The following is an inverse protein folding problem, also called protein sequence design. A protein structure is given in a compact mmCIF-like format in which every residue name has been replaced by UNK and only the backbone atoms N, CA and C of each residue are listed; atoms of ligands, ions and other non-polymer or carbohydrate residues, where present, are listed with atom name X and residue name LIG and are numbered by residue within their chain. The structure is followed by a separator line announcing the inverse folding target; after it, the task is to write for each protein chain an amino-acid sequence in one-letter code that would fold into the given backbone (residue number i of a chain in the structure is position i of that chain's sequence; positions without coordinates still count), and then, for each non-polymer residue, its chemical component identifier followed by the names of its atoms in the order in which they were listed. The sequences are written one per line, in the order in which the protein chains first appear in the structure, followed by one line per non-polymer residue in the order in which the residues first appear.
data_IF_675928280243
#
_entry.id   IF_675928280243
#
_cell.length_a   1.000
_cell.length_b   1.000
_cell.length_c   1.000
_cell.angle_alpha   90.00
_cell.angle_beta   90.00
_cell.angle_gamma   90.00
#
_symmetry.space_group_name_H-M   'P 1'
#
loop_
_entity.id
_entity.type
_entity.pdbx_description
1 polymer ?
#
# COMPACT_ATOMS: atom_id res chain seq x y z
N UNK A 1 -0.55 -16.92 4.52
CA UNK A 1 -2.17 -17.10 5.27
C UNK A 1 -2.81 -17.63 4.28
N UNK A 2 -3.08 -19.22 4.18
CA UNK A 2 -3.65 -20.38 3.27
C UNK A 2 -3.18 -20.18 1.62
N UNK A 3 -1.56 -20.12 1.59
CA UNK A 3 -1.13 -19.40 0.53
C UNK A 3 -1.46 -17.85 -0.17
N UNK A 4 -2.60 -17.22 0.47
CA UNK A 4 -2.61 -15.52 0.28
C UNK A 4 -1.48 -14.84 0.83
N UNK A 5 -1.25 -13.57 -0.06
CA UNK A 5 0.09 -13.00 0.35
C UNK A 5 -0.60 -11.54 0.84
N UNK A 6 -0.55 -11.37 1.89
CA UNK A 6 -1.39 -10.49 2.34
C UNK A 6 -1.13 -8.99 1.51
N UNK A 7 -0.13 -8.59 1.26
CA UNK A 7 0.69 -7.37 0.79
C UNK A 7 0.00 -7.50 -0.99
N UNK A 8 -0.89 -8.50 -1.09
CA UNK A 8 -1.43 -8.66 -2.79
C UNK A 8 -2.72 -8.34 -2.49
N UNK A 9 -3.43 -8.34 -1.58
CA UNK A 9 -4.72 -8.84 -0.75
C UNK A 9 -5.70 -7.55 -0.88
N UNK A 10 -5.31 -6.56 -1.00
CA UNK A 10 -6.45 -5.35 -0.65
C UNK A 10 -6.96 -4.70 -2.40
N UNK A 11 -7.89 -3.88 -1.80
CA UNK A 11 -8.88 -3.49 -2.66
C UNK A 11 -8.05 -2.32 -3.50
N UNK A 12 -7.17 -2.37 -4.12
CA UNK A 12 -6.17 -1.77 -4.93
C UNK A 12 -5.07 -2.07 -6.33
N UNK A 13 -5.80 -2.01 -7.72
CA UNK A 13 -5.85 -2.17 -8.86
C UNK A 13 -6.44 -3.72 -8.99
N UNK A 14 -7.45 -4.28 -8.03
CA UNK A 14 -7.84 -5.52 -7.69
C UNK A 14 -9.37 -5.26 -7.64
N UNK A 15 -10.24 -6.28 -7.39
CA UNK A 15 -12.16 -6.15 -7.33
C UNK A 15 -12.19 -7.52 -7.23
N UNK A 16 -13.49 -7.85 -7.09
CA UNK A 16 -14.08 -8.99 -6.56
C UNK A 16 -13.44 -10.18 -5.38
N UNK A 17 -13.47 -10.94 -6.38
CA UNK A 17 -12.73 -12.54 -4.93
C UNK A 17 -11.39 -12.19 -4.97
N UNK A 18 -10.72 -11.50 -5.70
CA UNK A 18 -9.36 -11.31 -5.94
C UNK A 18 -8.46 -10.58 -4.40
N UNK A 19 -9.24 -10.23 -3.68
CA UNK A 19 -8.75 -9.32 -2.58
C UNK A 19 -9.86 -9.65 -1.64
N UNK A 20 -9.05 -8.95 0.01
CA UNK A 20 -9.56 -9.30 1.21
C UNK A 20 -9.50 -10.76 1.26
N UNK A 21 -8.84 -11.60 0.75
CA UNK A 21 -8.92 -12.85 1.09
C UNK A 21 -8.63 -13.25 2.15
N UNK A 22 -7.51 -12.55 2.97
CA UNK A 22 -6.86 -12.97 4.32
C UNK A 22 -7.64 -12.56 5.06
N UNK A 23 -7.20 -13.28 6.85
CA UNK A 23 -8.27 -12.25 8.02
C UNK A 23 -6.62 -10.86 8.14
N UNK A 24 -5.74 -11.01 7.66
CA UNK A 24 -4.30 -9.90 7.68
C UNK A 24 -4.96 -8.68 6.69
N UNK A 25 -5.50 -9.05 5.72
CA UNK A 25 -5.94 -7.73 5.01
C UNK A 25 -7.11 -7.31 5.55
N UNK A 26 -8.48 -7.84 6.23
CA UNK A 26 -9.60 -7.63 6.63
C UNK A 26 -9.21 -7.21 7.99
N UNK A 27 -8.65 -7.58 9.08
CA UNK A 27 -7.98 -6.97 10.39
C UNK A 27 -7.95 -5.45 10.00
N UNK A 28 -6.63 -5.51 9.24
CA UNK A 28 -5.85 -3.74 8.69
C UNK A 28 -6.98 -3.14 8.50
N UNK A 29 -8.21 -3.50 7.46
CA UNK A 29 -8.91 -2.78 6.70
C UNK A 29 -10.26 -2.31 7.98
N UNK A 30 -10.47 -3.26 8.95
CA UNK A 30 -11.35 -2.54 9.78
C UNK A 30 -10.87 -1.58 10.82
N UNK A 31 -9.60 -1.65 11.04
CA UNK A 31 -8.58 -0.83 11.68
C UNK A 31 -8.85 0.49 11.11
N UNK A 32 -8.57 0.66 9.89
CA UNK A 32 -8.46 1.42 9.26
C UNK A 32 -9.54 2.34 8.97
N UNK A 33 -10.51 1.36 8.67
CA UNK A 33 -12.20 1.96 8.67
C UNK A 33 -12.95 2.74 10.12
N UNK A 34 -12.12 2.34 11.16
CA UNK A 34 -12.50 2.96 12.33
C UNK A 34 -11.58 4.29 12.85
N UNK A 35 -10.36 4.36 12.59
CA UNK A 35 -9.66 5.32 12.47
C UNK A 35 -9.05 5.43 11.52
N UNK A 36 -8.36 7.66 11.34
CA UNK A 36 -7.73 8.25 10.42
C UNK A 36 -6.64 8.05 10.64
N UNK A 37 -5.41 7.55 9.84
CA UNK A 37 -4.32 7.93 10.29
C UNK A 37 -3.57 8.78 9.09
N UNK A 38 -2.94 9.56 9.51
CA UNK A 38 -1.82 10.71 8.87
C UNK A 38 -0.54 10.02 8.53
N UNK A 39 -0.13 8.82 8.78
CA UNK A 39 0.97 8.12 8.18
C UNK A 39 0.65 6.82 8.53
N UNK A 40 1.30 6.30 7.35
CA UNK A 40 1.58 4.37 8.10
C UNK A 40 3.17 4.39 7.53
N UNK A 41 3.51 3.29 8.17
CA UNK A 41 4.66 2.46 7.83
C UNK A 41 4.70 1.25 7.65
N UNK A 42 5.09 0.64 6.42
CA UNK A 42 4.88 -1.14 6.18
C UNK A 42 6.52 -1.32 6.45
N UNK A 43 7.21 -2.38 7.14
CA UNK A 43 8.05 -3.14 7.46
C UNK A 43 8.01 -4.40 6.55
N UNK A 44 9.24 -4.17 5.63
CA UNK A 44 9.40 -5.49 4.75
C UNK A 44 10.97 -6.34 5.18
N UNK A 45 11.32 -7.47 4.69
CA UNK A 45 11.96 -8.21 4.54
C UNK A 45 12.92 -8.49 3.24
N UNK A 46 13.71 -8.07 2.68
CA UNK A 46 14.64 -9.12 1.70
C UNK A 46 15.08 -7.98 0.57
N UNK A 47 15.46 -6.87 0.75
CA UNK A 47 15.88 -5.50 0.44
C UNK A 47 16.67 -4.86 1.65
N UNK A 48 17.29 -3.88 1.40
CA UNK A 48 17.48 -1.93 1.59
C UNK A 48 16.97 -1.18 1.16
N UNK A 49 15.37 -0.78 1.14
CA UNK A 49 14.80 0.26 0.50
C UNK A 49 13.73 1.18 1.28
N UNK A 50 13.80 2.47 0.99
CA UNK A 50 12.42 3.54 1.58
C UNK A 50 11.47 3.58 0.45
N UNK A 51 10.75 2.49 0.39
CA UNK A 51 10.05 2.91 -1.03
C UNK A 51 8.94 3.43 -0.50
N UNK A 52 8.04 4.44 -1.12
CA UNK A 52 6.47 5.54 -1.33
C UNK A 52 5.88 4.94 -2.63
N UNK A 53 4.53 5.89 -2.54
CA UNK A 53 3.88 5.24 -3.64
C UNK A 53 4.27 6.08 -5.24
N UNK A 54 3.56 5.72 -6.64
CA UNK A 54 3.32 4.39 -6.90
C UNK A 54 3.52 3.15 -6.51
N UNK A 55 3.10 2.01 -6.25
CA UNK A 55 3.87 0.37 -6.37
C UNK A 55 2.23 -0.13 -7.07
N UNK A 56 1.58 0.26 -7.59
CA UNK A 56 0.47 -0.28 -7.98
C UNK A 56 0.86 -0.12 -9.53
N UNK A 57 0.05 -1.27 -11.00
CA UNK A 57 0.65 -1.26 -12.22
C UNK A 57 -0.21 -0.42 -12.73
N UNK A 58 -1.31 0.21 -12.24
CA UNK A 58 -2.21 1.15 -12.50
C UNK A 58 -1.97 2.47 -12.88
N UNK A 59 -0.74 2.72 -11.69
CA UNK A 59 0.33 3.85 -11.95
C UNK A 59 1.73 3.43 -13.10
N UNK A 60 1.48 3.48 -14.33
CA UNK A 60 2.66 2.98 -15.02
C UNK A 60 3.64 3.32 -15.53
N UNK A 61 3.96 5.13 -15.06
CA UNK A 61 5.21 5.43 -15.14
C UNK A 61 5.93 6.50 -14.33
N UNK A 62 6.88 6.80 -14.18
CA UNK A 62 8.11 8.03 -13.21
C UNK A 62 8.19 9.70 -14.25
N UNK A 63 7.33 9.47 -15.16
CA UNK A 63 7.43 10.66 -15.89
C UNK A 63 5.64 11.24 -15.97
N UNK A 64 4.70 10.36 -15.64
CA UNK A 64 3.41 10.87 -16.23
C UNK A 64 2.46 10.78 -15.05
N UNK A 65 2.34 10.15 -14.39
CA UNK A 65 1.60 9.57 -13.34
C UNK A 65 2.32 9.26 -11.65
N UNK A 66 2.96 10.38 -11.43
CA UNK A 66 3.12 10.70 -9.83
C UNK A 66 1.98 10.82 -8.95
N UNK A 67 2.17 10.46 -7.63
CA UNK A 67 1.14 10.81 -6.65
C UNK A 67 0.57 12.26 -6.32
N UNK A 68 0.39 12.58 -6.12
CA UNK A 68 -0.43 14.58 -5.80
C UNK A 68 0.83 15.04 -4.80
N UNK A 69 1.24 13.94 -4.00
CA UNK A 69 1.90 14.54 -2.88
C UNK A 69 3.29 13.76 -2.87
N UNK A 70 3.93 13.12 -4.21
CA UNK A 70 5.40 13.06 -4.64
C UNK A 70 6.30 13.34 -4.04
N UNK A 71 5.90 14.84 -3.67
CA UNK A 71 7.02 15.84 -3.05
C UNK A 71 7.29 15.59 -1.58
N UNK A 72 5.87 15.57 -1.07
CA UNK A 72 5.84 15.01 0.42
C UNK A 72 6.77 14.13 0.59
N UNK A 73 6.51 12.86 0.08
CA UNK A 73 6.57 11.57 0.07
C UNK A 73 7.98 11.30 0.02
N UNK A 74 8.84 12.00 -1.19
CA UNK A 74 10.31 12.11 -1.68
C UNK A 74 10.91 12.96 0.20
N UNK A 75 10.17 14.07 0.71
CA UNK A 75 11.02 14.80 1.70
C UNK A 75 10.89 13.67 2.99
N UNK A 76 9.45 12.76 3.62
CA UNK A 76 9.62 12.30 4.67
C UNK A 76 10.43 10.86 4.25
N UNK A 77 10.79 10.07 3.31
CA UNK A 77 11.38 8.87 2.58
C UNK A 77 13.16 9.14 2.99
N UNK A 78 13.22 10.60 2.22
CA UNK A 78 14.73 11.34 2.37
C UNK A 78 15.17 11.12 4.46
N UNK A 79 14.14 12.11 4.96
CA UNK A 79 14.58 12.01 6.21
C UNK A 79 14.27 10.68 6.88
N UNK A 80 13.51 9.84 6.66
CA UNK A 80 13.53 8.42 6.89
C UNK A 80 14.65 7.48 6.71
N UNK A 81 15.28 7.73 5.95
CA UNK A 81 17.38 7.50 4.84
C UNK A 81 18.24 7.70 5.92
N UNK A 82 17.73 9.20 6.17
CA UNK A 82 18.30 9.89 6.96
C UNK A 82 19.17 9.39 8.74
N UNK A 83 18.27 8.85 8.99
CA UNK A 83 17.77 8.48 10.95
C UNK A 83 17.50 6.88 10.46
N UNK A 84 17.23 6.34 9.46
CA UNK A 84 16.96 4.99 9.97
C UNK A 84 18.92 4.27 9.98
N UNK A 85 20.19 4.42 10.00
CA UNK A 85 21.11 3.97 9.85
C UNK A 85 21.44 3.20 8.70
N UNK A 86 22.46 1.64 8.93
CA UNK A 86 22.70 1.10 8.07
C UNK A 86 23.04 -0.02 8.32
N UNK A 87 23.19 -1.19 7.23
CA UNK A 87 24.07 -2.50 8.18
C UNK A 87 25.35 -2.42 7.52
N UNK A 88 26.59 -2.96 8.26
CA UNK A 88 27.56 -3.25 7.93
C UNK A 88 27.99 -3.48 6.50
N UNK A 89 29.05 -2.35 5.99
CA UNK A 89 29.40 -2.48 4.88
C UNK A 89 28.24 -2.32 3.97
N UNK A 90 26.96 -1.66 4.19
CA UNK A 90 26.02 -0.89 2.99
C UNK A 90 25.70 0.55 3.33
N UNK A 91 25.66 1.03 1.87
CA UNK A 91 25.03 2.13 2.20
C UNK A 91 23.66 2.75 3.24
N UNK A 92 23.15 3.93 3.30
CA UNK A 92 22.18 3.95 3.70
C UNK A 92 21.12 3.84 2.10
N UNK A 93 19.91 3.51 3.25
CA UNK A 93 18.73 3.00 2.25
C UNK A 93 18.28 4.22 1.42
N UNK A 94 18.40 3.30 0.07
CA UNK A 94 18.05 4.51 -1.36
C UNK A 94 16.44 4.41 -0.83
N UNK A 95 16.10 5.68 -2.00
CA UNK A 95 14.77 6.00 -1.53
C UNK A 95 14.19 6.10 -3.03
N UNK A 96 12.89 5.73 -3.05
CA UNK A 96 12.15 5.97 -4.01
C UNK A 96 11.20 5.41 -4.40
N UNK A 97 9.96 5.67 -5.48
CA UNK A 97 8.82 5.14 -5.85
C UNK A 97 9.16 3.81 -6.06
N UNK A 98 7.87 2.93 -5.18
CA UNK A 98 7.95 1.33 -4.80
C UNK A 98 7.75 0.49 -6.76
N UNK A 99 7.20 0.92 -7.19
CA UNK A 99 7.06 1.27 -8.87
C UNK A 99 8.38 0.52 -9.43
N UNK A 100 9.29 2.06 -9.25
CA UNK A 100 10.93 2.12 -9.42
C UNK A 100 11.95 1.14 -9.08
N UNK A 101 11.81 1.43 -7.94
CA UNK A 101 12.96 0.92 -6.91
C UNK A 101 12.91 -0.31 -6.36
N UNK A 102 11.70 -1.20 -6.41
CA UNK A 102 11.69 -2.56 -5.60
C UNK A 102 11.00 -3.28 -7.13
N UNK A 103 9.33 -2.89 -7.34
CA UNK A 103 8.89 -3.69 -8.27
C UNK A 103 7.52 -2.99 -8.26
N UNK A 104 6.82 -3.79 -9.21
CA UNK A 104 5.15 -3.16 -9.01
C UNK A 104 4.53 -4.16 -8.82
N UNK A 105 3.31 -3.96 -7.66
CA UNK A 105 2.10 -4.84 -7.09
C UNK A 105 0.89 -4.24 -6.99
N UNK A 106 0.42 -5.09 -7.52
CA UNK A 106 -1.08 -4.92 -7.62
C UNK A 106 -1.74 -5.74 -6.51
N UNK A 107 -2.85 -4.56 -5.46
CA UNK A 107 -3.28 -5.22 -4.14
C UNK A 107 -2.50 -4.93 -3.18
N UNK A 108 -1.61 -3.75 -2.96
CA UNK A 108 0.09 -3.57 -2.27
C UNK A 108 -1.28 -2.76 -1.04
N UNK A 109 -0.50 -3.02 0.52
CA UNK A 109 -1.23 -2.08 1.58
C UNK A 109 -0.91 -0.61 1.46
N UNK A 110 0.40 -0.53 0.95
CA UNK A 110 1.10 0.86 0.78
C UNK A 110 0.19 2.06 -0.19
N UNK A 111 -0.28 1.32 -1.24
CA UNK A 111 -1.39 2.58 -2.01
C UNK A 111 -2.35 2.40 -1.90
N UNK A 112 -3.15 1.35 -0.90
CA UNK A 112 -4.30 1.15 -0.59
C UNK A 112 -4.57 1.91 0.60
N UNK A 113 -3.35 2.23 1.60
CA UNK A 113 -3.74 2.83 2.49
C UNK A 113 -3.66 4.39 2.34
N UNK A 114 -3.44 4.91 1.63
CA UNK A 114 -2.72 6.40 0.58
C UNK A 114 -3.99 7.13 0.12
N UNK A 115 -4.53 5.86 -1.11
CA UNK A 115 -4.86 6.30 -2.08
C UNK A 115 -6.47 5.38 -2.24
N UNK A 116 -6.91 4.39 -1.40
CA UNK A 116 -7.95 3.35 -1.78
C UNK A 116 -9.53 3.78 -1.43
N UNK A 117 -9.19 4.85 -1.18
CA UNK A 117 -10.68 6.05 -1.45
C UNK A 117 -10.61 7.10 -2.69
N UNK A 118 -9.86 6.96 -2.98
CA UNK A 118 -10.25 9.06 -3.70
C UNK A 118 -9.50 8.47 -5.44
N UNK A 119 -8.35 7.32 -5.85
CA UNK A 119 -8.33 7.09 -6.74
C UNK A 119 -8.72 5.51 -7.42
N UNK A 120 -9.02 5.06 -8.49
CA UNK A 120 -9.09 4.23 -9.13
C UNK A 120 -8.95 2.64 -7.87
N UNK A 121 -10.22 2.62 -7.22
CA UNK A 121 -10.20 0.98 -6.68
C UNK A 121 -11.62 0.56 -6.94
N UNK A 122 -11.57 -0.42 -6.53
CA UNK A 122 -12.75 -2.04 -6.60
C UNK A 122 -13.07 -1.96 -5.50
N UNK A 123 -14.38 -2.51 -4.95
CA UNK A 123 -14.63 -3.00 -4.08
C UNK A 123 -14.92 -4.74 -4.36
N UNK A 124 -14.46 -5.57 -2.93
CA UNK A 124 -13.83 -7.02 -3.05
C UNK A 124 -15.24 -7.93 -2.11
N UNK A 125 -15.49 -9.17 -2.76
CA UNK A 125 -16.46 -9.45 -2.64
C UNK A 125 -15.78 -11.27 -2.68
N UNK A 126 -14.95 -11.39 -2.03
CA UNK A 126 -14.44 -13.08 -1.58
C UNK A 126 -15.43 -13.92 -0.85
N UNK A 127 -14.96 -15.02 -1.29
CA UNK A 127 -15.63 -16.59 -0.62
C UNK A 127 -14.96 -16.67 0.71
N UNK A 128 -13.71 -16.49 1.02
CA UNK A 128 -13.07 -16.99 2.32
C UNK A 128 -13.67 -16.58 3.24
N UNK A 129 -13.41 -17.65 4.48
CA UNK A 129 -14.23 -17.40 5.75
C UNK A 129 -15.39 -17.00 5.72
N UNK A 130 -16.41 -17.86 5.11
CA UNK A 130 -17.88 -17.37 4.66
C UNK A 130 -18.37 -15.76 4.11
N UNK A 131 -17.14 -15.30 3.47
CA UNK A 131 -17.03 -14.23 3.32
C UNK A 131 -16.80 -12.93 3.50
N UNK A 132 -16.56 -11.69 2.58
CA UNK A 132 -16.47 -10.05 3.40
C UNK A 132 -17.28 -9.31 2.78
N UNK A 133 -18.33 -8.91 3.34
CA UNK A 133 -19.01 -7.93 2.46
C UNK A 133 -18.74 -6.57 1.97
N UNK A 134 -19.14 -6.46 0.90
CA UNK A 134 -18.81 -5.19 -0.38
C UNK A 134 -18.46 -4.24 0.35
N UNK A 135 -19.91 -3.90 0.60
CA UNK A 135 -19.63 -2.52 1.40
C UNK A 135 -18.34 -1.91 2.54
N UNK A 136 -17.93 -3.34 2.95
CA UNK A 136 -16.63 -3.44 4.04
C UNK A 136 -15.23 -2.59 3.20
N UNK A 137 -15.76 -2.84 2.01
CA UNK A 137 -14.57 -2.34 0.63
C UNK A 137 -15.51 -0.95 -0.15
N UNK A 138 -16.29 0.34 0.14
CA UNK A 138 -16.83 0.88 -0.53
C UNK A 138 -16.26 2.04 0.88
N UNK A 139 -15.16 3.20 0.27
CA UNK A 139 -14.37 3.97 1.09
C UNK A 139 -15.38 5.13 0.54
N UNK A 140 -15.85 6.10 1.86
CA UNK A 140 -15.44 7.37 1.97
C UNK A 140 -14.26 8.54 1.64
N UNK A 141 -14.43 9.77 1.18
CA UNK A 141 -13.41 10.51 0.86
C UNK A 141 -12.52 10.57 1.95
N UNK A 142 -12.82 10.81 3.23
CA UNK A 142 -11.97 10.79 4.55
C UNK A 142 -11.03 9.71 4.94
N UNK A 143 -11.68 8.83 4.50
CA UNK A 143 -10.87 7.27 4.49
C UNK A 143 -9.36 7.01 3.67
N UNK A 144 -8.60 6.23 3.83
CA UNK A 144 -7.45 5.58 3.54
C UNK A 144 -6.50 7.20 2.91
N UNK A 145 -6.15 7.95 3.89
CA UNK A 145 -5.16 9.01 3.73
C UNK A 145 -3.88 9.03 4.11
N UNK A 146 -3.21 7.68 4.35
CA UNK A 146 -2.42 7.41 5.62
C UNK A 146 -1.21 7.98 4.85
#
# INVERSE_FOLDING_TARGET
ENSVDPNRDFPYDQSGASCMRSVAARAVNEVWREHLFQLALTFHGGMTAIAYEWGAPNHPGPNKDVSPDDRGQVVLSNKLSLYSGHFQGQSAYPTGRLNDLVYPVRGGMEDWGYAGSWDRHDTCAPNTFGGYPAARTTYEDATLRA
#
